data_IF_084840572366
#
_entry.id   IF_084840572366
#
_cell.length_a   1.000
_cell.length_b   1.000
_cell.length_c   1.000
_cell.angle_alpha   90.00
_cell.angle_beta   90.00
_cell.angle_gamma   90.00
#
_symmetry.space_group_name_H-M   'P 1'
#
loop_
_entity.id
_entity.type
_entity.pdbx_description
1 polymer ?
#
# COMPACT_ATOMS: atom_id res chain seq x y z
N UNK A 1 9.75 -3.64 38.06
CA UNK A 1 9.74 -4.15 36.87
C UNK A 1 11.01 -4.91 36.16
N UNK A 2 11.12 -5.90 36.22
CA UNK A 2 11.95 -6.93 35.71
C UNK A 2 12.61 -6.69 34.35
N UNK A 3 13.98 -6.38 33.91
CA UNK A 3 14.15 -6.28 32.48
C UNK A 3 13.47 -7.43 31.62
N UNK A 4 13.06 -7.72 30.68
CA UNK A 4 12.21 -9.48 30.01
C UNK A 4 13.38 -10.28 29.50
N UNK A 5 13.47 -11.15 29.95
CA UNK A 5 14.45 -12.12 29.81
C UNK A 5 15.75 -12.05 28.30
N UNK A 6 16.73 -11.98 28.37
CA UNK A 6 17.66 -12.26 27.27
C UNK A 6 17.47 -13.27 26.67
N UNK A 7 17.04 -12.76 25.15
CA UNK A 7 16.53 -14.19 24.12
C UNK A 7 17.72 -13.88 22.77
N UNK A 8 19.03 -14.84 22.85
CA UNK A 8 19.80 -13.92 22.03
C UNK A 8 19.73 -14.06 20.80
N UNK A 9 18.38 -15.31 20.28
CA UNK A 9 17.91 -15.68 19.19
C UNK A 9 17.36 -14.10 18.29
N UNK A 10 16.98 -13.11 19.67
CA UNK A 10 16.45 -12.23 19.17
C UNK A 10 17.57 -10.86 18.86
N UNK A 11 18.67 -11.14 19.34
CA UNK A 11 20.15 -10.14 19.21
C UNK A 11 20.57 -10.58 18.09
N UNK A 12 20.42 -11.91 17.46
CA UNK A 12 20.98 -12.42 16.21
C UNK A 12 20.03 -12.09 15.24
N UNK A 13 18.85 -11.41 15.52
CA UNK A 13 17.93 -10.98 14.29
C UNK A 13 18.03 -9.39 14.00
N UNK A 14 18.08 -8.75 15.17
CA UNK A 14 18.26 -7.42 15.22
C UNK A 14 20.12 -6.32 14.84
N UNK A 15 21.23 -7.41 14.94
CA UNK A 15 22.25 -7.34 14.40
C UNK A 15 22.21 -7.08 13.02
N UNK A 16 21.54 -8.23 12.12
CA UNK A 16 21.21 -7.94 10.40
C UNK A 16 20.60 -6.82 10.25
N UNK A 17 19.73 -6.11 11.02
CA UNK A 17 18.90 -5.05 10.55
C UNK A 17 19.62 -3.79 10.94
N UNK A 18 20.78 -3.79 12.06
CA UNK A 18 21.45 -2.65 12.42
C UNK A 18 23.27 -2.47 11.84
N UNK A 19 23.95 -3.50 11.32
CA UNK A 19 25.05 -3.35 10.40
C UNK A 19 24.63 -4.20 8.80
N UNK A 20 23.13 -3.80 8.28
CA UNK A 20 23.15 -4.02 7.15
C UNK A 20 23.58 -2.69 6.13
N UNK A 21 24.22 -2.90 5.09
CA UNK A 21 25.22 -2.15 4.22
C UNK A 21 23.61 -1.28 3.54
N UNK A 22 22.02 -2.07 3.58
CA UNK A 22 20.86 -1.26 3.84
C UNK A 22 20.17 0.41 4.54
N UNK A 23 21.53 0.21 5.72
CA UNK A 23 21.16 1.43 6.44
C UNK A 23 21.46 3.32 6.02
N UNK A 24 22.26 2.98 5.03
CA UNK A 24 22.27 3.90 4.23
C UNK A 24 21.19 3.99 2.90
N UNK A 25 20.37 2.84 2.23
CA UNK A 25 20.14 2.55 0.87
C UNK A 25 18.86 3.63 1.47
N UNK A 26 18.88 5.17 1.65
CA UNK A 26 17.91 5.82 0.81
C UNK A 26 17.09 5.74 -0.13
N UNK A 27 15.66 4.84 -0.43
CA UNK A 27 15.37 4.47 -1.43
C UNK A 27 15.60 4.69 -2.65
N UNK A 28 16.11 4.29 -3.71
CA UNK A 28 16.17 4.78 -5.11
C UNK A 28 15.52 5.87 -5.50
N UNK A 29 14.44 6.08 -5.29
CA UNK A 29 13.69 7.45 -5.11
C UNK A 29 12.77 7.15 -4.42
N UNK A 30 12.51 7.83 -3.51
CA UNK A 30 11.62 8.46 -1.94
C UNK A 30 10.57 8.96 -2.56
N UNK A 31 9.83 8.33 -3.77
CA UNK A 31 8.73 9.25 -4.47
C UNK A 31 7.69 9.19 -3.73
N UNK A 32 7.29 10.28 -2.49
CA UNK A 32 6.04 10.62 -1.80
C UNK A 32 4.82 9.66 -2.87
N UNK A 33 4.81 10.18 -3.93
CA UNK A 33 3.60 9.15 -4.28
C UNK A 33 3.52 7.68 -4.53
N UNK A 34 4.46 7.17 -4.42
CA UNK A 34 4.66 5.59 -4.26
C UNK A 34 4.27 5.37 -2.96
N UNK A 35 4.42 5.74 -1.29
CA UNK A 35 4.01 6.32 -0.33
C UNK A 35 2.62 5.93 -0.23
N UNK A 36 1.94 7.49 -0.80
CA UNK A 36 0.30 7.51 -0.58
C UNK A 36 0.18 5.87 -1.48
N UNK A 37 0.57 5.87 -2.71
CA UNK A 37 -0.02 4.85 -3.06
C UNK A 37 0.35 3.25 -2.34
N UNK A 38 0.95 2.66 -1.55
CA UNK A 38 1.34 1.31 -0.85
C UNK A 38 0.31 1.65 -0.10
N UNK A 39 -0.33 3.08 1.06
CA UNK A 39 -0.22 3.14 2.09
C UNK A 39 -2.32 2.80 1.32
N UNK A 40 -2.50 3.48 0.65
CA UNK A 40 -4.07 3.79 -0.08
C UNK A 40 -4.24 2.18 0.39
N UNK A 41 -3.45 1.58 -1.21
CA UNK A 41 -3.88 -0.29 -1.41
C UNK A 41 -3.90 -0.24 0.11
N UNK A 42 -3.10 -0.29 0.82
CA UNK A 42 -3.09 -1.37 2.33
C UNK A 42 -3.96 -0.75 2.92
N UNK A 43 -4.54 0.12 2.76
CA UNK A 43 -5.66 0.51 3.82
C UNK A 43 -6.75 -0.02 3.08
N UNK A 44 -7.04 0.04 1.73
CA UNK A 44 -7.90 -1.04 1.35
C UNK A 44 -8.27 -2.08 1.57
N UNK A 45 -7.24 -2.93 1.50
CA UNK A 45 -7.48 -4.43 1.91
C UNK A 45 -7.36 -4.27 3.28
N UNK A 46 -7.21 -3.67 4.13
CA UNK A 46 -7.61 -3.89 5.40
C UNK A 46 -9.34 -3.71 5.52
N UNK A 47 -9.80 -2.56 4.73
CA UNK A 47 -10.97 -2.62 4.90
C UNK A 47 -12.06 -3.56 4.25
N UNK A 48 -11.41 -4.17 3.02
CA UNK A 48 -11.94 -6.03 2.85
C UNK A 48 -12.08 -6.81 3.63
N UNK A 49 -10.78 -7.21 4.45
CA UNK A 49 -10.94 -7.65 5.36
C UNK A 49 -11.77 -7.78 6.95
N UNK A 50 -12.06 -6.36 7.19
CA UNK A 50 -13.00 -6.19 7.99
C UNK A 50 -14.25 -6.24 7.37
N UNK A 51 -14.63 -6.97 6.56
CA UNK A 51 -16.33 -7.19 5.85
C UNK A 51 -16.42 -8.19 6.44
N UNK A 52 -17.58 -8.74 6.89
CA UNK A 52 -18.54 -9.71 7.37
C UNK A 52 -19.17 -10.37 5.94
N UNK A 53 -18.35 -11.10 5.77
CA UNK A 53 -18.50 -12.37 4.74
C UNK A 53 -20.15 -13.20 4.82
N UNK A 54 -20.38 -13.05 6.48
CA UNK A 54 -21.70 -14.15 5.86
C UNK A 54 -22.42 -12.91 5.87
N UNK A 55 -22.63 -11.96 6.62
CA UNK A 55 -23.84 -10.33 6.19
C UNK A 55 -23.66 -10.02 4.88
N UNK A 56 -22.40 -10.12 4.07
CA UNK A 56 -22.39 -10.01 2.86
C UNK A 56 -23.60 -10.90 1.80
N UNK A 57 -22.94 -12.14 2.31
CA UNK A 57 -24.41 -13.32 1.58
C UNK A 57 -25.35 -12.89 1.85
N UNK A 58 -25.64 -12.52 2.87
CA UNK A 58 -27.33 -12.91 3.72
C UNK A 58 -27.72 -11.07 2.89
N UNK A 59 -27.40 -10.48 2.45
CA UNK A 59 -27.00 -9.32 1.39
C UNK A 59 -27.61 -8.16 2.43
N UNK A 60 -26.38 -8.02 3.61
CA UNK A 60 -26.86 -6.65 4.54
C UNK A 60 -26.19 -5.30 3.54
N UNK A 61 -26.92 -4.66 3.68
CA UNK A 61 -26.77 -3.03 3.37
C UNK A 61 -25.43 -2.46 3.69
N UNK A 62 -25.18 -2.81 4.94
CA UNK A 62 -23.79 -2.05 5.46
C UNK A 62 -22.55 -2.95 4.76
N UNK A 63 -22.41 -4.37 4.60
CA UNK A 63 -21.83 -5.25 3.97
C UNK A 63 -21.58 -4.98 2.55
N UNK A 64 -22.68 -4.91 1.77
CA UNK A 64 -22.52 -4.34 0.26
C UNK A 64 -21.93 -2.95 0.28
N UNK A 65 -22.17 -2.33 0.90
CA UNK A 65 -22.00 -0.78 0.82
C UNK A 65 -20.13 -0.78 0.88
N UNK A 66 -19.68 -1.25 2.34
CA UNK A 66 -18.28 -1.39 2.13
C UNK A 66 -17.17 -2.01 0.73
N UNK A 67 -17.89 -3.12 0.76
CA UNK A 67 -17.62 -4.28 -0.60
C UNK A 67 -17.77 -2.93 -1.88
N UNK A 68 -18.41 -2.49 -2.06
CA UNK A 68 -18.74 -1.42 -3.30
C UNK A 68 -18.02 -0.56 -2.92
N UNK A 69 -17.14 0.58 -2.05
CA UNK A 69 -15.96 1.50 -1.58
C UNK A 69 -15.09 0.26 -2.10
N UNK A 70 -14.55 -0.52 -1.53
CA UNK A 70 -13.64 -1.67 -1.94
C UNK A 70 -13.69 -1.57 -4.02
N UNK A 71 -14.51 -2.37 -4.33
CA UNK A 71 -14.38 -1.78 -5.49
C UNK A 71 -13.92 -0.53 -6.48
N UNK A 72 -14.77 0.18 -5.80
CA UNK A 72 -14.29 1.75 -6.46
C UNK A 72 -13.21 2.21 -6.14
N UNK A 73 -12.16 1.82 -5.04
CA UNK A 73 -10.96 2.11 -4.25
C UNK A 73 -10.23 1.55 -5.44
N UNK A 74 -10.37 0.27 -5.73
CA UNK A 74 -9.45 -0.58 -6.80
C UNK A 74 -9.68 -0.02 -8.32
N UNK A 75 -10.65 0.20 -8.71
CA UNK A 75 -10.86 1.50 -9.60
C UNK A 75 -10.06 2.35 -9.57
N UNK A 76 -10.03 3.39 -8.72
CA UNK A 76 -9.30 4.25 -8.69
C UNK A 76 -8.08 4.33 -8.68
N UNK A 77 -7.47 3.17 -8.08
CA UNK A 77 -5.76 2.57 -8.00
C UNK A 77 -5.85 2.73 -8.97
N UNK A 78 -6.53 2.22 -10.54
CA UNK A 78 -5.53 1.76 -11.62
C UNK A 78 -5.80 2.80 -12.39
N UNK A 79 -6.41 4.01 -12.11
CA UNK A 79 -6.32 5.51 -12.78
C UNK A 79 -5.22 5.92 -12.05
N UNK A 80 -5.15 5.71 -10.42
CA UNK A 80 -3.58 6.36 -10.36
C UNK A 80 -2.63 6.11 -10.64
N UNK A 81 -2.48 4.92 -10.45
CA UNK A 81 -0.77 4.22 -11.49
C UNK A 81 -0.47 4.49 -12.61
N UNK A 82 -1.63 5.06 -13.27
CA UNK A 82 -1.45 5.26 -14.81
C UNK A 82 -1.34 6.90 -15.13
N UNK A 83 -1.55 7.64 -14.13
CA UNK A 83 -1.74 8.96 -14.38
C UNK A 83 -0.27 9.48 -14.65
N UNK A 84 0.05 10.03 -15.96
CA UNK A 84 1.22 10.50 -16.62
C UNK A 84 1.22 12.24 -16.51
N UNK A 85 -0.36 12.22 -15.81
CA UNK A 85 -0.32 14.25 -15.89
C UNK A 85 0.16 14.82 -15.35
N UNK A 86 1.09 14.03 -13.88
CA UNK A 86 1.76 14.63 -13.05
C UNK A 86 0.61 15.31 -11.86
N UNK A 87 -0.68 15.17 -12.00
CA UNK A 87 -1.47 15.38 -10.92
C UNK A 87 -1.11 14.84 -9.61
N UNK A 88 -1.52 13.36 -9.80
CA UNK A 88 -0.84 12.64 -8.78
C UNK A 88 0.21 13.05 -8.00
N UNK A 89 1.92 13.21 -8.66
CA UNK A 89 2.62 13.42 -7.79
C UNK A 89 2.53 15.09 -7.30
N UNK A 90 1.95 15.99 -7.68
CA UNK A 90 1.57 17.23 -7.26
C UNK A 90 0.47 17.03 -6.15
N UNK A 91 -0.27 16.15 -5.58
CA UNK A 91 -1.17 16.36 -4.84
C UNK A 91 -0.35 15.14 -3.63
N UNK A 92 0.30 14.39 -4.11
CA UNK A 92 1.33 13.64 -2.99
C UNK A 92 2.64 14.25 -2.45
N UNK A 93 2.68 15.35 -2.83
CA UNK A 93 4.05 16.39 -2.53
C UNK A 93 5.51 15.83 -3.78
N UNK A 94 5.13 15.55 -4.53
CA UNK A 94 6.18 14.99 -5.41
C UNK A 94 6.10 16.00 -6.64
N UNK A 95 7.35 16.16 -7.51
CA UNK A 95 7.55 17.29 -9.16
C UNK A 95 7.18 16.32 -10.12
N UNK A 96 5.39 17.42 -10.48
CA UNK A 96 5.00 16.77 -11.56
C UNK A 96 5.70 16.87 -12.83
N UNK A 97 6.92 17.19 -12.87
CA UNK A 97 7.66 16.78 -14.45
C UNK A 97 8.45 16.07 -14.30
N UNK A 98 8.35 14.82 -13.09
CA UNK A 98 8.80 13.55 -13.38
C UNK A 98 8.25 12.69 -11.99
N UNK A 99 6.46 12.44 -13.12
CA UNK A 99 6.02 11.42 -12.25
C UNK A 99 6.18 10.55 -11.91
N UNK A 100 5.84 9.51 -10.95
CA UNK A 100 5.82 8.49 -10.22
C UNK A 100 5.94 7.07 -11.73
N UNK A 101 6.79 6.37 -11.85
CA UNK A 101 6.32 5.63 -12.59
C UNK A 101 6.52 4.02 -11.63
N UNK A 102 5.55 3.59 -11.95
CA UNK A 102 5.05 2.19 -11.16
C UNK A 102 5.89 0.64 -11.83
N UNK A 103 6.34 0.98 -13.05
CA UNK A 103 6.38 -0.34 -13.95
C UNK A 103 5.29 -0.87 -14.63
N UNK A 104 5.96 -1.77 -15.71
CA UNK A 104 4.60 -2.93 -16.08
C UNK A 104 4.37 -3.77 -15.05
N UNK A 105 5.04 -4.09 -13.95
CA UNK A 105 4.05 -5.59 -12.90
C UNK A 105 3.22 -4.89 -12.45
N UNK A 106 2.91 -3.90 -12.02
CA UNK A 106 2.05 -3.30 -10.98
C UNK A 106 1.09 -2.78 -11.83
N UNK A 107 1.34 -2.37 -12.87
CA UNK A 107 0.41 -2.12 -13.40
C UNK A 107 -0.27 -3.40 -14.40
N UNK A 108 -0.12 -4.33 -14.15
CA UNK A 108 -0.48 -5.54 -14.77
C UNK A 108 -1.78 -6.15 -13.34
N UNK A 109 -0.91 -5.90 -12.40
CA UNK A 109 -1.78 -6.11 -10.88
C UNK A 109 -3.03 -5.13 -10.93
N UNK A 110 -2.37 -3.84 -10.96
CA UNK A 110 -3.97 -3.25 -10.98
C UNK A 110 -4.80 -3.35 -11.46
N UNK A 111 -4.53 -3.66 -13.14
CA UNK A 111 -5.81 -3.66 -13.98
C UNK A 111 -6.57 -4.87 -13.82
N UNK A 112 -5.94 -6.29 -12.70
CA UNK A 112 -6.63 -7.13 -12.71
C UNK A 112 -7.57 -6.97 -11.50
N UNK A 113 -7.54 -6.09 -10.40
CA UNK A 113 -8.20 -5.32 -9.56
C UNK A 113 -9.58 -4.58 -10.02
N UNK A 114 -9.76 -4.12 -11.25
CA UNK A 114 -10.88 -3.27 -12.25
C UNK A 114 -11.71 -4.46 -13.27
N UNK A 115 -11.45 -5.52 -13.05
CA UNK A 115 -12.08 -6.86 -13.83
C UNK A 115 -13.09 -7.77 -12.55
#
# INVERSE_FOLDING_TARGET
MSPPPYNPAMQHLSEPLNNSPFRNCKPPNTHPTIFFLYDFVRNTHNQLKAVDADKYAAGDNGAKNAVGEVEGRNAFVNMLINDTSGKLSMMTGGNPSNPADFGAEIKAKAQILTQ
#
